data_IF_833070179015
#
_entry.id   IF_833070179015
#
_cell.length_a   1.000
_cell.length_b   1.000
_cell.length_c   1.000
_cell.angle_alpha   90.00
_cell.angle_beta   90.00
_cell.angle_gamma   90.00
#
_symmetry.space_group_name_H-M   'P 1'
#
loop_
_entity.id
_entity.type
_entity.pdbx_description
1 polymer ?
#
# COMPACT_ATOMS: atom_id res chain seq x y z
N UNK A 1 -36.75 -25.09 -68.50
CA UNK A 1 -35.26 -24.69 -68.40
C UNK A 1 -34.35 -25.55 -67.82
N UNK A 2 -33.06 -25.50 -68.58
CA UNK A 2 -32.36 -26.92 -68.04
C UNK A 2 -30.88 -26.41 -68.07
N UNK A 3 -29.86 -26.08 -67.42
CA UNK A 3 -28.15 -26.65 -67.39
C UNK A 3 -27.57 -25.83 -66.09
N UNK A 4 -26.95 -26.66 -65.68
CA UNK A 4 -25.30 -26.57 -65.47
C UNK A 4 -25.16 -26.09 -64.82
N UNK A 5 -23.73 -26.46 -63.82
CA UNK A 5 -22.98 -26.96 -63.40
C UNK A 5 -21.55 -27.15 -62.60
N UNK A 6 -21.36 -28.07 -62.05
CA UNK A 6 -19.69 -28.10 -61.69
C UNK A 6 -19.68 -27.60 -60.39
N UNK A 7 -18.63 -27.91 -59.34
CA UNK A 7 -17.48 -29.15 -59.26
C UNK A 7 -16.89 -29.13 -58.26
N UNK A 8 -16.21 -30.39 -57.24
CA UNK A 8 -15.02 -30.84 -56.63
C UNK A 8 -14.71 -30.49 -55.64
N UNK A 9 -13.81 -31.28 -54.63
CA UNK A 9 -13.50 -32.11 -54.47
C UNK A 9 -12.83 -32.31 -53.08
N UNK A 10 -12.85 -32.86 -51.57
CA UNK A 10 -12.06 -33.57 -51.49
C UNK A 10 -12.13 -34.82 -50.71
N UNK A 11 -11.93 -35.66 -50.51
CA UNK A 11 -11.68 -36.94 -49.27
C UNK A 11 -10.56 -36.75 -48.61
N UNK A 12 -10.26 -37.22 -47.29
CA UNK A 12 -10.15 -38.58 -46.48
C UNK A 12 -10.32 -38.85 -45.27
N UNK A 13 -10.48 -39.95 -45.17
CA UNK A 13 -10.54 -40.93 -43.65
C UNK A 13 -9.29 -41.50 -43.52
N UNK A 14 -9.63 -42.19 -42.43
CA UNK A 14 -8.41 -42.08 -40.80
C UNK A 14 -7.46 -43.24 -40.99
N UNK A 15 -6.53 -43.03 -40.11
CA UNK A 15 -5.55 -43.96 -39.81
C UNK A 15 -5.17 -44.32 -38.56
N UNK A 16 -4.95 -44.88 -37.74
CA UNK A 16 -3.71 -45.15 -36.39
C UNK A 16 -3.22 -46.84 -36.74
N UNK A 17 -2.56 -46.87 -36.00
CA UNK A 17 -1.87 -46.45 -34.73
C UNK A 17 -0.40 -47.19 -34.10
N UNK A 18 0.22 -46.46 -33.36
CA UNK A 18 1.73 -47.41 -32.47
C UNK A 18 2.61 -47.10 -33.18
N UNK A 19 3.99 -47.32 -32.20
CA UNK A 19 4.42 -46.33 -31.14
C UNK A 19 6.10 -46.22 -30.76
N UNK A 20 7.03 -45.64 -30.41
CA UNK A 20 8.22 -44.96 -30.16
C UNK A 20 8.43 -44.46 -28.97
N UNK A 21 9.12 -45.28 -27.86
CA UNK A 21 10.25 -44.90 -26.87
C UNK A 21 10.33 -43.34 -25.85
N UNK A 22 10.03 -43.75 -25.43
CA UNK A 22 10.25 -42.89 -24.01
C UNK A 22 11.96 -42.62 -23.50
N UNK A 23 12.04 -41.77 -23.27
CA UNK A 23 13.54 -41.23 -22.54
C UNK A 23 13.97 -39.75 -22.36
N UNK A 24 13.13 -39.78 -20.83
CA UNK A 24 13.99 -39.08 -19.87
C UNK A 24 14.17 -37.47 -20.24
N UNK A 25 14.11 -36.26 -19.60
CA UNK A 25 14.79 -35.36 -18.62
C UNK A 25 13.85 -34.84 -17.99
N UNK A 26 14.12 -35.13 -16.63
CA UNK A 26 13.36 -33.96 -15.44
C UNK A 26 14.53 -33.95 -14.83
N UNK A 27 15.31 -32.92 -14.40
CA UNK A 27 15.83 -33.08 -13.78
C UNK A 27 16.45 -31.45 -12.82
N UNK A 28 15.98 -30.54 -13.87
CA UNK A 28 16.03 -28.71 -12.98
C UNK A 28 15.26 -28.25 -12.58
N UNK A 29 13.96 -28.77 -12.21
CA UNK A 29 12.83 -28.31 -11.26
C UNK A 29 12.92 -28.75 -9.91
N UNK A 30 13.80 -29.79 -9.88
CA UNK A 30 13.84 -30.30 -7.88
C UNK A 30 15.12 -29.42 -7.41
N UNK A 31 16.38 -29.12 -7.79
CA UNK A 31 17.67 -28.31 -7.38
C UNK A 31 16.82 -27.17 -5.89
N UNK A 32 15.98 -26.11 -7.23
CA UNK A 32 15.38 -24.41 -6.89
C UNK A 32 14.64 -24.76 -5.65
N UNK A 33 13.33 -25.66 -5.71
CA UNK A 33 12.71 -26.20 -4.53
C UNK A 33 13.18 -26.47 -3.50
N UNK A 34 14.33 -27.14 -3.38
CA UNK A 34 15.36 -27.77 -1.94
C UNK A 34 16.13 -26.64 -1.66
N UNK A 35 16.49 -25.27 -2.74
CA UNK A 35 17.33 -24.29 -1.58
C UNK A 35 16.09 -23.47 -0.60
N UNK A 36 14.88 -23.17 -1.78
CA UNK A 36 14.41 -22.69 -0.86
C UNK A 36 13.53 -22.87 0.40
N UNK A 37 13.26 -23.86 0.31
CA UNK A 37 12.65 -25.12 1.74
C UNK A 37 13.83 -24.63 2.28
N UNK A 38 14.96 -24.73 2.24
CA UNK A 38 16.66 -24.46 3.14
C UNK A 38 16.12 -23.47 3.78
N UNK A 39 16.01 -22.58 3.30
CA UNK A 39 16.25 -21.14 3.42
C UNK A 39 15.14 -20.31 4.26
N UNK A 40 13.71 -20.86 3.85
CA UNK A 40 12.47 -21.11 5.34
C UNK A 40 12.91 -21.59 6.64
N UNK A 41 13.47 -22.62 6.35
CA UNK A 41 13.93 -23.27 7.80
C UNK A 41 14.81 -22.93 8.54
N UNK A 42 15.76 -21.94 8.29
CA UNK A 42 17.06 -21.06 8.53
C UNK A 42 16.15 -20.43 8.92
N UNK A 43 15.34 -19.37 8.27
CA UNK A 43 14.52 -18.04 8.71
C UNK A 43 13.78 -18.35 10.20
N UNK A 44 13.25 -19.52 9.84
CA UNK A 44 12.31 -19.95 11.05
C UNK A 44 13.12 -20.35 11.96
N UNK A 45 14.15 -21.31 11.86
CA UNK A 45 14.40 -21.19 13.63
C UNK A 45 15.60 -19.96 13.81
N UNK A 46 15.96 -19.34 13.64
CA UNK A 46 16.70 -18.09 13.65
C UNK A 46 15.53 -17.47 14.67
N UNK A 47 14.23 -17.25 13.95
CA UNK A 47 12.94 -16.58 14.92
C UNK A 47 12.50 -17.65 15.87
N UNK A 48 12.95 -18.35 15.78
CA UNK A 48 12.63 -19.21 17.13
C UNK A 48 13.52 -19.14 18.25
N UNK A 49 14.65 -18.86 17.82
CA UNK A 49 16.07 -18.65 18.45
C UNK A 49 15.95 -16.94 19.46
N UNK A 50 15.33 -16.54 18.53
CA UNK A 50 15.20 -14.77 18.54
C UNK A 50 13.91 -14.71 19.66
N UNK A 51 12.90 -15.58 20.03
CA UNK A 51 11.67 -15.53 20.59
C UNK A 51 10.73 -15.09 20.10
N UNK A 52 11.24 -14.77 18.27
CA UNK A 52 10.03 -14.19 17.75
C UNK A 52 9.21 -15.05 17.09
N UNK A 53 7.89 -15.26 17.51
CA UNK A 53 6.45 -16.62 17.28
C UNK A 53 5.87 -15.26 16.46
N UNK A 54 5.57 -15.70 15.45
CA UNK A 54 4.60 -14.52 14.41
C UNK A 54 2.95 -15.20 15.40
N UNK A 55 2.35 -13.93 15.25
CA UNK A 55 1.54 -13.66 15.97
C UNK A 55 -0.09 -14.28 15.88
N UNK A 56 -0.65 -15.70 16.68
CA UNK A 56 -2.00 -15.56 16.24
C UNK A 56 -3.03 -14.64 15.28
N UNK A 57 -3.58 -15.65 14.50
CA UNK A 57 -4.89 -14.98 14.20
C UNK A 57 -5.46 -14.18 15.57
N UNK A 58 -5.73 -14.66 16.24
CA UNK A 58 -6.58 -14.06 17.80
C UNK A 58 -6.10 -13.19 18.45
N UNK A 59 -4.69 -12.65 18.34
CA UNK A 59 -3.60 -12.08 19.44
C UNK A 59 -3.88 -10.82 18.44
N UNK A 60 -3.71 -11.38 16.99
CA UNK A 60 -3.68 -10.38 15.72
C UNK A 60 -5.01 -8.98 15.70
N UNK A 61 -6.27 -10.39 16.20
CA UNK A 61 -7.63 -9.70 16.46
C UNK A 61 -7.43 -8.39 17.31
N UNK A 62 -7.18 -9.61 18.43
CA UNK A 62 -7.31 -8.00 20.07
C UNK A 62 -6.06 -7.20 19.45
N UNK A 63 -4.96 -7.16 19.28
CA UNK A 63 -4.25 -5.74 19.05
C UNK A 63 -4.86 -4.63 18.21
N UNK A 64 -5.49 -5.52 17.09
CA UNK A 64 -6.56 -4.68 15.82
C UNK A 64 -8.18 -4.30 16.76
N UNK A 65 -8.11 -4.48 17.14
CA UNK A 65 -9.57 -4.24 18.47
C UNK A 65 -9.06 -3.34 19.72
N UNK A 66 -8.10 -3.06 20.20
CA UNK A 66 -6.85 -2.07 20.73
C UNK A 66 -7.13 -0.95 20.06
N UNK A 67 -5.91 -1.14 19.48
CA UNK A 67 -5.95 0.14 18.66
C UNK A 67 -7.31 0.62 18.11
N UNK A 68 -7.96 0.26 17.16
CA UNK A 68 -9.29 0.84 16.94
C UNK A 68 -9.94 1.47 18.00
N UNK A 69 -10.08 1.05 18.99
CA UNK A 69 -10.13 1.84 20.14
C UNK A 69 -9.71 3.01 21.30
N UNK A 70 -8.38 2.84 20.24
CA UNK A 70 -7.85 3.81 20.71
C UNK A 70 -8.08 5.05 19.64
N UNK A 71 -8.63 5.26 18.66
CA UNK A 71 -8.68 6.05 17.59
C UNK A 71 -10.35 7.03 17.61
N UNK A 72 -10.30 8.15 17.25
CA UNK A 72 -11.56 8.81 16.81
C UNK A 72 -12.17 8.40 15.95
N UNK A 73 -13.42 7.34 15.73
CA UNK A 73 -14.45 7.12 14.90
C UNK A 73 -14.70 8.08 13.98
N UNK A 74 -14.74 9.36 14.25
CA UNK A 74 -15.69 10.49 13.47
C UNK A 74 -14.03 10.86 12.36
N UNK A 75 -13.32 10.70 12.86
CA UNK A 75 -11.83 11.48 12.14
C UNK A 75 -11.57 10.35 11.45
N UNK A 76 -11.50 9.31 11.67
CA UNK A 76 -11.61 7.69 10.87
C UNK A 76 -12.15 8.09 9.89
N UNK A 77 -13.13 8.55 9.95
CA UNK A 77 -14.34 8.62 8.94
C UNK A 77 -13.83 9.16 7.69
N UNK A 78 -13.16 10.42 8.12
CA UNK A 78 -12.73 11.79 7.17
C UNK A 78 -11.17 11.18 6.67
N UNK A 79 -10.60 10.83 7.40
CA UNK A 79 -9.29 10.22 6.58
C UNK A 79 -9.82 9.28 5.67
N UNK A 80 -10.53 7.86 5.90
CA UNK A 80 -10.96 7.07 4.83
C UNK A 80 -11.69 8.34 3.85
N UNK A 81 -12.50 9.10 3.44
CA UNK A 81 -12.94 9.74 2.53
C UNK A 81 -12.24 9.98 1.58
N UNK A 82 -10.98 11.10 2.60
CA UNK A 82 -9.46 11.34 1.45
C UNK A 82 -9.12 10.90 0.62
N UNK A 83 -8.88 8.96 1.65
CA UNK A 83 -8.13 8.34 0.89
C UNK A 83 -8.79 7.56 0.03
N UNK A 84 -9.78 7.13 0.01
CA UNK A 84 -10.40 6.78 -0.86
C UNK A 84 -11.27 7.14 -2.18
N UNK A 85 -11.24 8.30 -1.97
CA UNK A 85 -12.35 9.61 -3.12
C UNK A 85 -11.24 11.03 -3.46
N UNK A 86 -9.74 10.83 -3.10
CA UNK A 86 -8.79 11.86 -3.23
C UNK A 86 -9.39 13.12 -3.47
N UNK A 87 -9.57 13.20 -2.17
CA UNK A 87 -10.79 14.75 -1.29
C UNK A 87 -9.29 15.67 -0.60
N UNK A 88 -9.36 16.65 -1.04
CA UNK A 88 -8.53 17.87 -0.38
C UNK A 88 -9.99 19.06 0.85
N UNK A 89 -9.54 18.44 2.19
CA UNK A 89 -10.65 18.77 2.83
C UNK A 89 -9.36 20.00 4.05
N UNK A 90 -9.69 21.40 4.37
CA UNK A 90 -9.41 21.75 5.25
C UNK A 90 -9.66 21.53 6.55
N UNK A 91 -8.52 21.48 7.49
CA UNK A 91 -8.87 20.89 9.02
C UNK A 91 -7.69 21.96 9.47
N UNK A 92 -8.50 21.83 11.38
CA UNK A 92 -7.54 22.31 11.98
C UNK A 92 -7.55 20.91 12.98
N UNK A 93 -6.22 20.53 13.80
CA UNK A 93 -6.39 19.53 14.60
C UNK A 93 -5.39 20.26 15.69
N UNK A 94 -5.86 19.80 16.59
CA UNK A 94 -5.43 19.57 17.99
C UNK A 94 -4.21 19.08 18.41
N UNK A 95 -2.93 18.91 18.13
CA UNK A 95 -2.19 17.66 18.88
C UNK A 95 -0.67 17.92 19.69
N UNK A 96 -0.63 17.71 21.18
CA UNK A 96 0.46 18.03 22.17
C UNK A 96 0.41 19.39 22.02
N UNK A 97 -0.81 20.20 22.65
CA UNK A 97 -0.65 21.90 22.62
C UNK A 97 -0.31 22.56 21.23
N UNK A 98 -0.28 21.43 20.05
CA UNK A 98 -0.34 22.46 18.82
C UNK A 98 -1.79 22.58 17.99
N UNK A 99 -1.68 23.94 17.17
CA UNK A 99 -2.80 24.04 16.08
C UNK A 99 -2.27 23.82 15.13
N UNK A 100 -2.65 22.79 14.42
CA UNK A 100 -2.48 22.38 12.86
C UNK A 100 -3.02 22.71 11.81
N UNK A 101 -2.66 23.50 10.97
CA UNK A 101 -4.40 23.78 9.86
C UNK A 101 -3.79 23.14 9.15
N UNK A 102 -4.35 22.91 8.16
CA UNK A 102 -3.67 22.62 6.43
C UNK A 102 -5.34 21.88 5.52
N UNK A 103 -4.56 21.70 4.84
CA UNK A 103 -5.54 21.01 3.95
C UNK A 103 -5.26 19.63 3.89
N UNK A 104 -5.99 18.22 4.55
CA UNK A 104 -6.02 17.05 4.84
C UNK A 104 -5.91 16.58 3.08
N UNK A 105 -5.03 15.38 3.07
CA UNK A 105 -4.47 14.80 1.73
C UNK A 105 -4.24 13.54 1.34
N UNK A 106 -4.62 12.83 0.55
CA UNK A 106 -4.38 11.15 0.07
C UNK A 106 -3.12 10.88 0.27
N UNK A 107 -2.87 9.76 1.16
CA UNK A 107 -1.49 9.43 0.98
C UNK A 107 -0.47 9.31 -0.09
N UNK A 108 -1.41 8.93 -0.98
CA UNK A 108 -0.67 9.27 -2.56
C UNK A 108 -0.41 10.21 -2.96
N UNK A 109 -1.36 11.07 -2.53
CA UNK A 109 -0.87 12.48 -3.13
C UNK A 109 0.62 13.20 -2.14
N UNK A 110 0.37 13.21 -0.79
CA UNK A 110 1.52 12.67 0.17
C UNK A 110 3.17 11.94 -0.54
N UNK A 111 2.69 10.96 -1.06
CA UNK A 111 3.97 10.39 -1.31
C UNK A 111 4.61 10.57 -2.48
N UNK A 112 3.40 11.01 -3.67
CA UNK A 112 3.77 11.78 -4.75
C UNK A 112 4.29 13.46 -4.81
N UNK A 113 4.37 14.05 -3.78
CA UNK A 113 5.16 15.18 -3.59
C UNK A 113 6.61 14.98 -3.05
N UNK A 114 6.76 13.94 -2.34
CA UNK A 114 8.25 13.36 -2.30
C UNK A 114 8.75 12.80 -2.87
N UNK A 115 7.98 12.38 -3.77
CA UNK A 115 8.80 11.18 -4.88
C UNK A 115 9.53 12.97 -6.08
N UNK A 116 8.58 13.76 -6.21
CA UNK A 116 8.82 14.67 -7.43
C UNK A 116 9.87 15.60 -6.72
N UNK A 117 9.81 15.98 -5.30
CA UNK A 117 10.60 17.02 -5.09
C UNK A 117 12.53 15.99 -4.38
N UNK A 118 12.48 15.12 -4.57
CA UNK A 118 13.38 13.98 -4.25
C UNK A 118 14.21 13.88 -5.78
N UNK A 119 13.30 13.59 -6.90
CA UNK A 119 13.22 13.03 -8.65
C UNK A 119 14.33 14.73 -8.82
N UNK A 120 13.64 16.05 -8.57
CA UNK A 120 14.39 17.20 -8.61
C UNK A 120 15.55 17.46 -8.44
N UNK A 121 15.73 16.89 -7.14
CA UNK A 121 16.90 17.41 -6.11
C UNK A 121 17.89 16.50 -6.54
N UNK A 122 17.60 15.09 -6.65
CA UNK A 122 18.90 14.05 -6.30
C UNK A 122 19.16 13.73 -7.71
N UNK A 123 18.13 13.66 -8.73
CA UNK A 123 18.21 12.82 -10.13
C UNK A 123 19.49 12.99 -10.41
N UNK A 124 20.03 13.64 -10.76
CA UNK A 124 21.27 14.50 -11.67
C UNK A 124 22.74 14.16 -10.93
N UNK A 125 22.68 14.22 -9.41
CA UNK A 125 24.10 14.36 -8.64
C UNK A 125 23.82 12.89 -7.88
N UNK A 126 22.68 12.29 -7.56
CA UNK A 126 22.96 10.99 -6.96
C UNK A 126 21.90 10.60 -7.27
N UNK A 127 21.72 9.59 -8.44
CA UNK A 127 20.33 8.72 -9.01
C UNK A 127 19.81 7.76 -8.03
N UNK A 128 20.87 7.04 -7.65
CA UNK A 128 20.70 5.76 -6.52
C UNK A 128 20.16 5.89 -5.38
N UNK A 129 19.89 7.63 -5.11
CA UNK A 129 19.22 8.22 -3.54
C UNK A 129 18.07 8.67 -4.33
N UNK A 130 18.01 9.16 -5.53
CA UNK A 130 16.37 9.50 -6.01
C UNK A 130 15.38 8.13 -5.98
N UNK A 131 16.12 6.80 -6.35
CA UNK A 131 15.42 5.65 -6.29
C UNK A 131 15.21 5.26 -5.40
N UNK A 132 16.15 5.37 -4.52
CA UNK A 132 15.90 4.76 -2.88
C UNK A 132 14.63 5.05 -2.31
N UNK A 133 14.56 6.66 -2.39
CA UNK A 133 13.43 7.73 -1.83
C UNK A 133 12.29 7.19 -2.56
N UNK A 134 12.45 7.46 -4.01
CA UNK A 134 11.43 6.84 -4.97
C UNK A 134 10.22 5.48 -4.48
N UNK A 135 11.49 4.79 -4.15
CA UNK A 135 10.73 3.23 -3.31
C UNK A 135 10.37 3.69 -2.39
N UNK A 136 10.72 4.09 -1.54
CA UNK A 136 10.27 4.39 -0.21
C UNK A 136 8.67 5.01 -0.14
N UNK A 137 8.83 6.22 -0.62
CA UNK A 137 7.64 6.11 -0.69
C UNK A 137 6.40 5.65 -1.54
N UNK A 138 6.57 5.37 -2.49
CA UNK A 138 5.86 4.24 -3.33
C UNK A 138 5.32 3.29 -2.17
N UNK A 139 5.89 3.08 -1.73
CA UNK A 139 5.59 1.76 -0.33
C UNK A 139 5.24 2.10 0.60
N UNK A 140 4.80 3.38 0.81
CA UNK A 140 3.89 4.10 1.50
C UNK A 140 2.05 4.19 1.44
N UNK A 141 1.85 3.81 0.27
CA UNK A 141 0.40 3.95 -0.55
C UNK A 141 0.34 2.17 -1.22
N UNK A 142 -0.62 2.07 -0.10
CA UNK A 142 -1.15 0.58 -0.24
C UNK A 142 -1.84 0.24 -1.49
N UNK A 143 -1.61 -0.76 -2.06
CA UNK A 143 -2.67 -0.82 -3.07
C UNK A 143 -3.93 -1.15 -2.56
N UNK A 144 -4.82 -0.57 -4.33
CA UNK A 144 -6.42 -0.52 -4.37
C UNK A 144 -7.42 -1.54 -3.73
N UNK A 145 -6.64 -2.69 -4.22
CA UNK A 145 -6.73 -4.46 -4.03
C UNK A 145 -6.36 -4.64 -2.31
N UNK A 146 -5.93 -3.85 -2.06
CA UNK A 146 -5.36 -4.56 -0.46
C UNK A 146 -5.52 -3.51 0.47
N UNK A 147 -6.60 -2.81 0.43
CA UNK A 147 -6.46 -1.62 1.98
C UNK A 147 -6.08 -2.21 3.10
N UNK A 148 -5.25 -1.48 3.50
CA UNK A 148 -4.10 -1.27 4.96
C UNK A 148 -5.15 -1.90 6.12
N UNK A 149 -4.69 -2.97 6.65
CA UNK A 149 -4.60 -3.00 7.37
C UNK A 149 -6.07 -2.93 8.29
N UNK A 150 -6.88 -3.85 8.09
CA UNK A 150 -8.07 -4.56 9.49
C UNK A 150 -8.29 -6.42 8.84
N UNK A 151 -7.91 -7.36 10.13
CA UNK A 151 -8.41 -8.87 9.54
C UNK A 151 -9.76 -8.16 8.82
N UNK A 152 -9.62 -9.20 7.78
CA UNK A 152 -11.20 -10.13 7.27
C UNK A 152 -12.38 -9.70 7.78
N UNK A 153 -13.43 -8.77 7.64
CA UNK A 153 -14.40 -8.23 8.61
C UNK A 153 -14.05 -7.15 9.54
N UNK A 154 -13.12 -6.74 9.87
CA UNK A 154 -12.86 -5.30 10.69
C UNK A 154 -12.34 -4.00 9.44
N UNK A 155 -12.70 -3.39 10.40
CA UNK A 155 -12.31 -1.93 9.76
C UNK A 155 -11.04 -1.53 9.33
N UNK A 156 -11.28 -0.78 8.51
CA UNK A 156 -9.53 -0.18 7.68
C UNK A 156 -9.28 1.13 8.98
N UNK A 157 -8.26 0.81 9.34
CA UNK A 157 -7.84 2.01 10.74
C UNK A 157 -6.89 3.06 9.60
N UNK A 158 -6.48 3.82 9.38
CA UNK A 158 -5.49 4.69 9.08
C UNK A 158 -4.48 5.40 10.22
N UNK A 159 -3.06 5.31 10.49
CA UNK A 159 -2.83 5.29 11.48
C UNK A 159 -2.13 6.82 11.46
N UNK A 160 -2.17 7.05 10.14
CA UNK A 160 -1.28 8.66 9.61
C UNK A 160 -2.23 9.15 9.01
N UNK A 161 -1.98 10.86 9.41
CA UNK A 161 -2.65 11.95 8.59
C UNK A 161 -1.97 12.93 8.10
N UNK A 162 -2.20 13.11 6.80
CA UNK A 162 -1.38 13.45 5.51
C UNK A 162 -1.61 15.47 5.34
N UNK A 163 -1.19 16.01 5.81
CA UNK A 163 -1.57 17.52 5.40
C UNK A 163 -0.73 18.44 4.42
N UNK A 164 -1.26 19.09 3.57
CA UNK A 164 -0.51 20.29 3.20
C UNK A 164 -0.90 21.54 2.78
N UNK A 165 0.03 22.24 2.88
CA UNK A 165 0.04 24.03 2.94
C UNK A 165 -0.04 24.35 4.35
N UNK A 166 0.69 23.66 5.24
CA UNK A 166 0.47 23.36 6.84
C UNK A 166 1.00 24.85 7.73
N UNK A 167 -0.35 25.38 8.76
CA UNK A 167 0.45 25.85 9.47
C UNK A 167 0.01 25.99 10.78
N UNK A 168 1.02 25.80 11.43
CA UNK A 168 1.20 25.23 13.16
C UNK A 168 1.57 26.69 13.93
N UNK A 169 0.57 26.81 14.80
CA UNK A 169 0.55 27.63 15.84
C UNK A 169 1.11 26.90 16.67
N UNK A 170 1.98 27.69 17.69
CA UNK A 170 2.12 26.43 19.30
C UNK A 170 2.90 27.80 20.05
N UNK A 171 2.11 27.96 21.03
CA UNK A 171 3.14 29.08 22.40
C UNK A 171 3.15 30.57 21.68
N UNK A 172 2.67 31.19 20.82
CA UNK A 172 2.90 32.36 20.28
C UNK A 172 3.59 32.02 18.70
N UNK A 173 4.45 30.95 18.47
CA UNK A 173 4.75 30.66 17.13
C UNK A 173 3.78 30.50 16.37
N UNK A 174 4.20 31.15 14.81
CA UNK A 174 3.69 30.79 13.76
C UNK A 174 4.68 30.00 12.46
N UNK A 175 4.84 28.77 12.22
CA UNK A 175 5.55 28.09 11.35
C UNK A 175 4.77 27.51 9.72
N UNK A 176 4.91 27.94 9.05
CA UNK A 176 4.70 26.97 7.77
C UNK A 176 5.32 25.94 7.04
N UNK A 177 4.59 25.09 6.74
CA UNK A 177 5.51 23.85 6.09
C UNK A 177 4.42 23.08 5.06
N UNK A 178 5.73 23.13 3.40
CA UNK A 178 4.46 22.36 2.69
C UNK A 178 3.84 21.24 2.69
N UNK A 179 4.28 20.33 3.59
CA UNK A 179 3.72 19.07 3.78
C UNK A 179 3.80 19.27 5.61
N UNK A 180 2.75 17.98 6.10
CA UNK A 180 2.75 17.58 7.81
C UNK A 180 2.52 15.47 7.42
N UNK A 181 3.18 15.35 8.29
CA UNK A 181 2.74 13.94 8.74
C UNK A 181 2.76 13.43 10.19
N UNK A 182 1.29 13.41 10.82
CA UNK A 182 1.32 12.85 11.52
C UNK A 182 0.19 11.59 12.23
N UNK A 183 0.64 11.35 13.82
CA UNK A 183 -0.74 9.95 13.64
C UNK A 183 -1.74 10.51 14.25
N UNK A 184 -3.37 10.02 13.61
CA UNK A 184 -4.20 9.92 13.73
C UNK A 184 -4.69 9.54 15.39
N UNK A 185 -3.52 8.70 15.83
CA UNK A 185 -4.72 8.64 17.34
C UNK A 185 -4.23 9.67 18.29
N UNK A 186 -3.27 10.55 17.87
CA UNK A 186 -2.67 11.70 18.61
C UNK A 186 -3.22 13.34 18.83
N UNK A 187 -4.19 13.02 17.60
CA UNK A 187 -5.21 13.78 17.45
C UNK A 187 -6.20 13.90 18.69
N UNK A 188 -6.36 15.55 19.46
CA UNK A 188 -7.04 15.48 20.64
C UNK A 188 -8.21 16.04 20.25
N UNK A 189 -8.18 16.84 19.32
CA UNK A 189 -9.38 17.34 18.55
C UNK A 189 -9.32 17.56 16.92
N UNK A 190 -10.57 18.16 16.71
CA UNK A 190 -9.82 18.53 14.86
C UNK A 190 -11.45 19.19 14.66
N UNK A 191 -11.33 20.39 13.89
CA UNK A 191 -12.48 20.89 13.19
C UNK A 191 -12.41 20.55 12.02
N UNK A 192 -13.31 20.75 11.29
CA UNK A 192 -13.15 20.29 9.33
C UNK A 192 -13.67 22.03 8.83
N UNK A 193 -13.18 22.53 7.61
CA UNK A 193 -13.26 23.83 7.33
C UNK A 193 -12.59 25.35 7.78
N UNK A 194 -11.61 24.58 8.71
CA UNK A 194 -11.01 25.47 9.90
C UNK A 194 -9.97 25.61 8.97
N UNK A 195 -9.83 27.50 8.52
CA UNK A 195 -8.85 28.01 7.80
C UNK A 195 -8.21 28.62 8.99
N UNK A 196 -6.99 29.53 9.19
CA UNK A 196 -6.08 30.56 9.60
C UNK A 196 -6.96 31.38 9.84
N UNK A 197 -7.37 32.27 10.32
CA UNK A 197 -7.97 33.61 10.13
C UNK A 197 -7.09 34.24 10.23
N UNK A 198 -7.31 35.33 8.77
CA UNK A 198 -6.65 36.29 8.80
C UNK A 198 -6.04 37.55 9.77
#
# INVERSE_FOLDING_TARGET
MSNEAGQEASKQGPQQPQPAATHSNSSDKVNAASSAASAAERELNEALESGFRPLTRMERRQLWLREYGEQDVALQMWIQLVEQHDLEIEMMLQMHGLLIFGVMVSTAHYAQFYIDLNEETHREHDPDTADALRKYYTALVPPRDQPEYGPEGLPIVYHYIHMRDVTILSGGHKFKVPYWRGKASRVDAFVVGATVGD
#
